data_IF_869870407514
#
_entry.id   IF_869870407514
#
_cell.length_a   1.000
_cell.length_b   1.000
_cell.length_c   1.000
_cell.angle_alpha   90.00
_cell.angle_beta   90.00
_cell.angle_gamma   90.00
#
_symmetry.space_group_name_H-M   'P 1'
#
loop_
_entity.id
_entity.type
_entity.pdbx_description
1 polymer ?
#
# COMPACT_ATOMS: atom_id res chain seq x y z
N UNK A 1 -15.61 0.11 39.19
CA UNK A 1 -15.27 1.40 38.42
C UNK A 1 -13.45 0.94 38.10
N UNK A 2 -13.65 -0.05 36.60
CA UNK A 2 -12.35 -0.04 36.43
C UNK A 2 -11.60 1.20 35.94
N UNK A 3 -10.38 1.34 36.14
CA UNK A 3 -9.56 2.63 36.48
C UNK A 3 -9.03 2.53 34.74
N UNK A 4 -9.39 3.54 33.84
CA UNK A 4 -8.63 4.18 32.37
C UNK A 4 -7.63 3.78 32.85
N UNK A 5 -6.72 2.80 32.44
CA UNK A 5 -5.08 2.78 32.36
C UNK A 5 -4.52 4.63 31.48
N UNK A 6 -3.82 5.35 31.97
CA UNK A 6 -2.95 5.92 30.66
C UNK A 6 -2.97 5.86 29.77
N UNK A 7 -3.06 6.45 28.66
CA UNK A 7 -2.18 6.25 27.40
C UNK A 7 -1.20 6.53 27.03
N UNK A 8 -0.20 5.56 26.59
CA UNK A 8 1.17 5.87 26.20
C UNK A 8 1.35 6.43 24.82
N UNK A 9 2.15 7.34 25.05
CA UNK A 9 2.56 8.08 23.63
C UNK A 9 2.72 6.99 22.62
N UNK A 10 3.27 6.32 22.80
CA UNK A 10 2.54 5.10 21.48
C UNK A 10 1.60 4.66 21.36
N UNK A 11 0.58 4.97 22.38
CA UNK A 11 -1.15 4.53 21.85
C UNK A 11 -1.44 5.69 21.12
N UNK A 12 -1.24 7.58 21.17
CA UNK A 12 -1.58 8.20 20.88
C UNK A 12 -1.00 8.16 19.30
N UNK A 13 0.51 8.08 19.20
CA UNK A 13 1.43 7.77 17.63
C UNK A 13 0.11 7.07 17.09
N UNK A 14 0.05 5.86 17.04
CA UNK A 14 -0.50 4.95 16.51
C UNK A 14 -2.19 5.24 16.35
N UNK A 15 -2.53 6.17 17.20
CA UNK A 15 -3.92 6.81 16.92
C UNK A 15 -3.84 7.29 15.50
N UNK A 16 -2.88 8.28 15.58
CA UNK A 16 -2.72 9.41 14.59
C UNK A 16 -2.61 8.54 13.15
N UNK A 17 -1.60 7.35 13.21
CA UNK A 17 -1.16 6.48 12.28
C UNK A 17 -2.44 5.75 11.86
N UNK A 18 -3.49 5.22 12.50
CA UNK A 18 -4.31 4.44 11.69
C UNK A 18 -5.33 5.63 10.93
N UNK A 19 -5.43 6.71 11.42
CA UNK A 19 -5.90 7.93 11.15
C UNK A 19 -5.76 8.51 9.30
N UNK A 20 -4.45 8.22 9.32
CA UNK A 20 -4.11 8.32 7.89
C UNK A 20 -4.58 7.22 7.05
N UNK A 21 -5.16 6.36 7.48
CA UNK A 21 -6.06 5.60 6.19
C UNK A 21 -7.29 6.00 6.00
N UNK A 22 -7.32 6.63 6.89
CA UNK A 22 -8.86 7.64 6.55
C UNK A 22 -8.45 8.83 5.50
N UNK A 23 -7.62 9.52 5.81
CA UNK A 23 -7.44 10.43 4.74
C UNK A 23 -6.75 9.96 3.47
N UNK A 24 -6.22 8.91 3.47
CA UNK A 24 -5.61 8.18 1.79
C UNK A 24 -6.93 7.53 1.45
N UNK A 25 -7.91 7.23 2.40
CA UNK A 25 -9.24 6.76 1.16
C UNK A 25 -10.09 7.79 0.90
N UNK A 26 -9.92 9.22 1.58
CA UNK A 26 -10.77 10.00 1.03
C UNK A 26 -10.25 10.53 0.14
N UNK A 27 -9.11 10.89 0.03
CA UNK A 27 -8.43 11.16 -1.14
C UNK A 27 -8.73 10.71 -2.21
N UNK A 28 -8.36 9.02 -2.34
CA UNK A 28 -8.34 8.24 -3.55
C UNK A 28 -9.93 8.53 -3.79
N UNK A 29 -11.14 8.57 -2.76
CA UNK A 29 -12.11 8.74 -3.28
C UNK A 29 -12.72 9.79 -3.87
N UNK A 30 -12.30 10.75 -3.55
CA UNK A 30 -12.57 12.32 -4.20
C UNK A 30 -11.91 12.22 -5.62
N UNK A 31 -10.59 11.53 -6.05
CA UNK A 31 -9.90 11.35 -7.51
C UNK A 31 -10.50 10.75 -8.14
N UNK A 32 -11.39 9.36 -7.62
CA UNK A 32 -12.38 8.64 -8.31
C UNK A 32 -13.35 9.22 -8.53
N UNK A 33 -14.08 10.29 -7.77
CA UNK A 33 -15.44 10.88 -8.36
C UNK A 33 -15.21 11.96 -9.39
N UNK A 34 -13.94 12.37 -9.31
CA UNK A 34 -13.63 13.11 -10.60
C UNK A 34 -12.76 12.37 -11.95
N UNK A 35 -12.80 11.88 -11.22
CA UNK A 35 -13.05 10.12 -12.82
C UNK A 35 -11.16 10.83 -13.36
N UNK A 36 -10.03 10.77 -12.11
CA UNK A 36 -8.93 10.43 -12.08
C UNK A 36 -8.27 9.06 -12.84
N UNK A 37 -9.08 8.35 -11.73
CA UNK A 37 -9.44 6.31 -12.60
C UNK A 37 -10.59 5.99 -11.87
N UNK A 38 -10.60 4.97 -12.36
CA UNK A 38 -12.36 4.08 -12.27
C UNK A 38 -12.06 2.89 -11.21
N UNK A 39 -12.62 3.33 -9.96
CA UNK A 39 -12.61 2.44 -9.09
C UNK A 39 -14.10 1.88 -8.33
N UNK A 40 -14.59 0.71 -8.37
CA UNK A 40 -16.35 0.88 -8.36
C UNK A 40 -16.23 0.13 -7.13
N UNK A 41 -15.69 0.42 -6.28
CA UNK A 41 -15.53 -0.39 -4.69
C UNK A 41 -15.44 0.84 -3.68
N UNK A 42 -14.52 1.52 -3.99
CA UNK A 42 -13.79 2.76 -2.85
C UNK A 42 -15.10 3.45 -2.15
N UNK A 43 -16.62 3.62 -2.67
CA UNK A 43 -17.41 4.03 -2.12
C UNK A 43 -18.13 3.48 -1.40
N UNK A 44 -18.31 2.15 -1.00
CA UNK A 44 -18.36 1.38 0.27
C UNK A 44 -18.52 1.32 1.32
N UNK A 45 -16.24 1.76 1.02
CA UNK A 45 -15.64 1.79 2.67
C UNK A 45 -15.50 3.50 2.64
N UNK A 46 -15.73 4.19 2.35
CA UNK A 46 -15.91 5.42 2.40
C UNK A 46 -16.94 6.36 1.92
N UNK A 47 -18.37 6.80 2.12
CA UNK A 47 -19.68 7.04 1.45
C UNK A 47 -19.60 9.04 1.10
N UNK A 48 -18.98 9.75 1.84
CA UNK A 48 -18.39 11.00 1.45
C UNK A 48 -17.56 11.20 0.73
N UNK A 49 -17.55 11.51 -0.96
CA UNK A 49 -16.66 12.38 -1.10
C UNK A 49 -15.42 13.08 -0.79
N UNK A 50 -15.98 13.68 0.54
CA UNK A 50 -15.05 14.75 1.00
C UNK A 50 -15.27 15.98 0.38
N UNK A 51 -14.23 16.79 1.30
CA UNK A 51 -13.68 18.56 0.67
C UNK A 51 -13.11 18.44 -0.52
N UNK A 52 -13.02 19.23 -1.51
CA UNK A 52 -12.61 19.33 -2.46
C UNK A 52 -11.09 19.35 -2.55
N UNK A 53 -10.41 17.91 -2.92
CA UNK A 53 -8.80 18.37 -3.13
C UNK A 53 -8.21 19.41 -3.86
N UNK A 54 -7.34 19.71 -3.67
CA UNK A 54 -6.18 20.21 -5.13
C UNK A 54 -5.87 19.64 -5.65
N UNK A 55 -6.07 19.84 -7.10
CA UNK A 55 -5.56 19.20 -8.24
C UNK A 55 -4.26 18.21 -7.95
N UNK A 56 -3.37 19.59 -7.48
CA UNK A 56 -1.92 18.76 -7.83
C UNK A 56 -2.04 17.54 -6.72
N UNK A 57 -3.30 17.39 -5.88
CA UNK A 57 -3.09 16.46 -4.80
C UNK A 57 -3.87 15.09 -5.65
N UNK A 58 -4.77 15.44 -6.16
CA UNK A 58 -5.64 14.12 -7.38
C UNK A 58 -4.27 14.21 -7.98
N UNK A 59 -3.95 14.51 -8.79
CA UNK A 59 -2.46 14.20 -9.87
C UNK A 59 -2.09 13.12 -8.88
N UNK A 60 -1.27 13.69 -8.01
CA UNK A 60 -0.69 12.77 -7.30
C UNK A 60 -1.15 11.47 -6.69
N UNK A 61 -2.10 11.11 -6.44
CA UNK A 61 -2.81 9.75 -6.20
C UNK A 61 -2.86 9.51 -7.13
N UNK A 62 -3.30 9.66 -8.51
CA UNK A 62 -3.19 9.60 -9.74
C UNK A 62 -2.21 8.77 -10.03
N UNK A 63 -0.95 9.38 -10.40
CA UNK A 63 0.67 9.05 -10.33
C UNK A 63 1.24 7.97 -9.46
N UNK A 64 0.24 7.77 -8.21
CA UNK A 64 0.78 7.02 -7.23
C UNK A 64 0.34 5.42 -7.40
N UNK A 65 -1.75 5.53 -7.51
CA UNK A 65 -2.08 4.65 -7.89
C UNK A 65 -2.10 3.69 -9.21
N UNK A 66 -1.53 4.73 -10.12
CA UNK A 66 -0.98 3.91 -11.31
C UNK A 66 0.31 3.51 -11.59
N UNK A 67 1.40 4.36 -10.92
CA UNK A 67 2.85 3.56 -10.35
C UNK A 67 2.49 2.25 -9.83
N UNK A 68 1.85 2.15 -8.91
CA UNK A 68 1.81 0.83 -8.19
C UNK A 68 1.10 -0.22 -8.80
N UNK A 69 -0.10 0.09 -9.44
CA UNK A 69 -0.64 -0.84 -10.86
C UNK A 69 0.16 -1.42 -11.27
N UNK A 70 0.99 -0.38 -12.05
CA UNK A 70 1.46 -1.12 -13.38
C UNK A 70 2.90 -2.05 -12.85
N UNK A 71 3.62 -1.98 -11.72
CA UNK A 71 4.28 -2.83 -11.12
C UNK A 71 3.49 -4.06 -10.71
N UNK A 72 2.24 -3.84 -9.79
CA UNK A 72 1.70 -5.27 -9.42
C UNK A 72 1.22 -5.84 -10.62
N UNK A 73 0.56 -5.57 -11.44
CA UNK A 73 0.12 -5.53 -13.05
C UNK A 73 0.89 -6.95 -13.98
N UNK A 74 1.90 -5.98 -13.75
CA UNK A 74 3.68 -6.99 -14.45
C UNK A 74 3.98 -7.98 -13.26
N UNK A 75 4.07 -8.43 -12.23
CA UNK A 75 4.50 -9.22 -11.66
C UNK A 75 3.13 -10.40 -11.63
N UNK A 76 2.35 -10.11 -11.51
CA UNK A 76 1.20 -10.93 -11.74
C UNK A 76 0.64 -11.27 -13.13
N UNK A 77 1.01 -10.53 -14.34
CA UNK A 77 1.35 -11.20 -15.61
C UNK A 77 2.44 -12.12 -15.58
N UNK A 78 3.83 -11.73 -15.28
CA UNK A 78 4.87 -12.51 -15.29
C UNK A 78 4.72 -13.65 -14.29
N UNK A 79 4.01 -14.07 -13.44
CA UNK A 79 3.67 -15.24 -12.16
C UNK A 79 2.53 -15.74 -13.42
N UNK A 80 2.02 -15.47 -14.17
CA UNK A 80 1.01 -16.10 -14.66
C UNK A 80 -0.06 -16.55 -13.71
N UNK A 81 -0.38 -15.22 -12.72
CA UNK A 81 -1.25 -15.20 -11.57
C UNK A 81 -1.27 -16.33 -10.55
N UNK A 82 0.20 -17.10 -10.94
CA UNK A 82 0.38 -18.17 -10.03
C UNK A 82 1.10 -18.03 -8.72
N UNK A 83 1.03 -16.80 -7.75
CA UNK A 83 1.55 -15.86 -7.29
C UNK A 83 0.91 -15.69 -6.00
N UNK A 84 1.29 -15.30 -4.98
CA UNK A 84 0.38 -14.49 -3.91
C UNK A 84 1.11 -12.90 -3.92
N UNK A 85 -0.09 -12.24 -3.40
CA UNK A 85 0.20 -10.51 -3.10
C UNK A 85 0.16 -10.64 -1.52
N UNK A 86 0.95 -9.74 -1.01
CA UNK A 86 0.72 -9.49 0.44
C UNK A 86 0.84 -7.59 0.84
N UNK A 87 -0.53 -7.49 1.16
CA UNK A 87 -0.64 -5.69 1.30
C UNK A 87 -0.10 -5.17 2.68
N UNK A 88 0.69 -4.98 2.75
CA UNK A 88 0.82 -4.80 4.13
C UNK A 88 0.64 -2.97 4.41
N UNK A 89 0.07 -3.28 5.63
CA UNK A 89 -0.86 -1.53 5.78
C UNK A 89 -1.82 -1.33 4.35
N UNK A 90 -2.60 -1.98 4.26
CA UNK A 90 -3.61 -2.20 3.30
C UNK A 90 -4.79 -1.23 3.28
N UNK A 91 -4.98 -0.67 4.79
CA UNK A 91 -6.21 0.29 4.73
C UNK A 91 -7.67 -0.23 4.37
N UNK A 92 -7.90 0.59 4.01
CA UNK A 92 -9.04 0.51 3.01
C UNK A 92 -9.28 -0.19 1.32
N UNK A 93 -8.38 -0.47 1.08
CA UNK A 93 -7.77 -0.68 -0.04
C UNK A 93 -8.75 -1.75 -0.74
N UNK A 94 -8.72 -1.40 -2.53
CA UNK A 94 -9.52 -1.98 -3.51
C UNK A 94 -9.35 -2.93 -4.23
N UNK A 95 -7.80 -3.26 -4.05
CA UNK A 95 -6.68 -4.22 -4.86
C UNK A 95 -7.53 -5.14 -5.59
N UNK A 96 -8.13 -6.22 -4.79
CA UNK A 96 -8.86 -7.72 -4.75
C UNK A 96 -9.98 -7.35 -5.68
N UNK A 97 -10.81 -6.47 -5.61
CA UNK A 97 -11.77 -6.57 -6.49
C UNK A 97 -11.26 -5.81 -7.51
N UNK A 98 -10.38 -5.05 -7.91
CA UNK A 98 -10.15 -4.84 -9.35
C UNK A 98 -9.24 -5.81 -10.11
N UNK A 99 -8.39 -6.59 -9.47
CA UNK A 99 -7.95 -7.89 -9.92
C UNK A 99 -9.11 -8.60 -10.34
N UNK A 100 -9.96 -9.03 -9.55
CA UNK A 100 -11.11 -9.81 -10.03
C UNK A 100 -11.98 -9.29 -11.09
N UNK A 101 -12.02 -8.20 -11.74
CA UNK A 101 -13.06 -7.62 -12.52
C UNK A 101 -12.19 -7.47 -13.49
N UNK A 102 -10.96 -7.79 -13.38
CA UNK A 102 -9.81 -7.40 -14.63
C UNK A 102 -9.35 -9.10 -14.82
N UNK A 103 -9.94 -9.89 -13.92
CA UNK A 103 -9.32 -11.47 -14.39
C UNK A 103 -8.08 -11.54 -13.89
N UNK A 104 -7.43 -11.15 -13.57
CA UNK A 104 -5.67 -10.91 -12.86
C UNK A 104 -5.57 -11.25 -11.34
N UNK A 105 -6.52 -12.15 -10.84
CA UNK A 105 -6.37 -12.66 -9.71
C UNK A 105 -5.30 -13.84 -9.21
N UNK A 106 -4.27 -13.01 -8.17
CA UNK A 106 -3.56 -14.23 -7.63
C UNK A 106 -3.70 -15.13 -6.75
N UNK A 107 -2.75 -16.41 -7.02
CA UNK A 107 -3.19 -17.65 -6.29
C UNK A 107 -3.90 -17.22 -4.66
N UNK A 108 -3.77 -16.24 -3.92
CA UNK A 108 -4.15 -15.81 -2.59
C UNK A 108 -3.82 -14.29 -2.37
N UNK A 109 -4.21 -13.06 -2.15
CA UNK A 109 -4.22 -12.10 -1.26
C UNK A 109 -4.18 -11.85 -0.38
N UNK A 110 -2.98 -11.21 0.59
CA UNK A 110 -3.04 -11.12 2.01
C UNK A 110 -3.35 -9.76 2.29
N UNK A 111 -3.91 -9.36 2.86
CA UNK A 111 -4.27 -7.87 3.71
C UNK A 111 -3.68 -7.79 5.00
N UNK A 112 -3.03 -6.96 5.18
CA UNK A 112 -2.58 -6.79 6.76
C UNK A 112 -2.89 -5.30 6.95
N UNK A 113 -3.48 -5.00 8.10
CA UNK A 113 -3.35 -3.95 9.36
C UNK A 113 -3.59 -4.09 10.68
N UNK A 114 -3.57 -2.63 11.50
CA UNK A 114 -3.88 -3.12 12.41
C UNK A 114 -5.47 -3.74 12.86
N UNK A 115 -5.62 -4.51 14.12
CA UNK A 115 -6.86 -4.80 14.35
C UNK A 115 -8.01 -3.92 13.95
N UNK A 116 -7.84 -2.69 14.20
CA UNK A 116 -9.44 -1.69 14.33
C UNK A 116 -9.50 -1.53 13.37
N UNK A 117 -8.24 -0.80 12.34
CA UNK A 117 -8.10 -0.73 10.92
C UNK A 117 -9.29 -2.35 10.22
N UNK A 118 -8.75 -3.19 10.44
CA UNK A 118 -9.23 -4.80 9.81
C UNK A 118 -10.31 -5.00 10.40
N UNK A 119 -11.39 -4.68 11.48
CA UNK A 119 -12.32 -4.36 11.90
C UNK A 119 -13.33 -3.79 11.24
N UNK A 120 -12.74 -2.44 10.84
CA UNK A 120 -13.87 -2.19 10.28
C UNK A 120 -13.99 -2.08 8.61
N UNK A 121 -12.90 -2.15 8.01
CA UNK A 121 -12.88 -3.27 6.35
C UNK A 121 -14.05 -4.57 6.49
N UNK A 122 -14.02 -5.74 7.83
CA UNK A 122 -15.15 -6.44 7.70
C UNK A 122 -15.74 -6.26 7.93
N UNK A 123 -16.28 -4.92 8.51
CA UNK A 123 -17.73 -4.93 9.03
C UNK A 123 -18.19 -4.25 7.69
N UNK A 124 -17.56 -3.36 6.61
CA UNK A 124 -17.62 -2.58 5.27
C UNK A 124 -18.16 -4.15 4.70
N UNK A 125 -17.35 -4.89 4.54
CA UNK A 125 -16.91 -6.14 3.64
C UNK A 125 -18.94 -7.10 4.00
N UNK A 126 -18.92 -7.17 5.24
CA UNK A 126 -20.08 -8.15 5.99
C UNK A 126 -21.11 -7.11 5.28
N UNK A 127 -21.26 -6.02 5.55
CA UNK A 127 -22.52 -4.95 5.25
C UNK A 127 -23.30 -4.63 3.78
N UNK A 128 -21.83 -4.98 3.02
CA UNK A 128 -22.17 -4.63 1.49
C UNK A 128 -21.94 -5.80 0.94
N UNK A 129 -23.43 -6.31 0.31
CA UNK A 129 -23.24 -7.34 -0.88
C UNK A 129 -22.47 -7.32 -1.71
N UNK A 130 -22.03 -6.01 -2.25
CA UNK A 130 -21.33 -6.14 -3.61
C UNK A 130 -19.60 -6.02 -3.23
N UNK A 131 -19.32 -6.07 -2.04
CA UNK A 131 -17.98 -6.73 -1.83
C UNK A 131 -17.78 -7.63 -1.27
N UNK A 132 -18.51 -8.66 -0.34
CA UNK A 132 -18.86 -9.49 0.37
C UNK A 132 -18.70 -10.85 -0.85
N UNK A 133 -19.70 -10.70 -1.86
CA UNK A 133 -19.89 -11.77 -2.40
C UNK A 133 -19.17 -11.89 -3.90
N UNK A 134 -18.41 -11.20 -4.59
CA UNK A 134 -17.18 -11.50 -4.87
C UNK A 134 -16.12 -12.68 -4.30
N UNK A 135 -16.08 -12.76 -2.85
CA UNK A 135 -15.30 -13.38 -1.86
C UNK A 135 -15.47 -15.03 -1.53
N UNK A 136 -17.50 -14.71 -1.46
CA UNK A 136 -18.24 -16.35 -1.34
C UNK A 136 -18.15 -16.91 -2.96
N UNK A 137 -18.48 -16.14 -3.12
CA UNK A 137 -18.65 -16.80 -4.99
C UNK A 137 -17.38 -17.53 -5.34
N UNK A 138 -15.88 -17.39 -4.96
CA UNK A 138 -14.67 -17.65 -5.01
C UNK A 138 -13.94 -19.03 -4.23
N UNK A 139 -14.95 -18.70 -2.94
CA UNK A 139 -14.68 -20.02 -1.94
C UNK A 139 -15.28 -21.53 -2.18
N UNK A 140 -14.48 -22.51 -1.65
CA UNK A 140 -14.97 -23.69 -2.02
C UNK A 140 -15.81 -24.19 -0.99
N UNK A 141 -16.17 -23.56 0.28
CA UNK A 141 -16.48 -24.20 1.59
C UNK A 141 -17.68 -22.91 2.08
N UNK A 142 -18.95 -23.60 2.60
CA UNK A 142 -20.30 -22.80 2.64
C UNK A 142 -19.91 -21.79 3.73
N UNK A 143 -18.72 -22.02 4.62
CA UNK A 143 -18.12 -21.14 5.66
C UNK A 143 -17.01 -20.66 5.46
N UNK A 144 -17.19 -19.14 5.18
CA UNK A 144 -15.40 -18.39 5.18
C UNK A 144 -15.78 -17.91 6.73
N UNK A 145 -14.38 -18.10 7.16
CA UNK A 145 -13.69 -17.94 8.69
C UNK A 145 -13.57 -16.35 8.63
N UNK A 146 -14.71 -15.60 9.70
CA UNK A 146 -14.82 -14.15 9.60
C UNK A 146 -15.40 -13.65 10.84
N UNK A 147 -14.06 -13.27 11.88
CA UNK A 147 -14.26 -12.92 13.10
C UNK A 147 -14.12 -11.45 13.12
N UNK A 148 -13.59 -10.31 14.08
CA UNK A 148 -13.70 -9.02 14.24
C UNK A 148 -12.27 -8.73 14.05
N UNK A 149 -11.25 -9.40 13.65
CA UNK A 149 -9.86 -9.13 13.67
C UNK A 149 -9.52 -10.19 12.20
N UNK A 150 -9.83 -10.74 11.72
CA UNK A 150 -9.83 -11.74 10.34
C UNK A 150 -10.85 -12.53 9.53
N UNK A 151 -10.52 -12.16 8.49
CA UNK A 151 -11.54 -12.53 7.25
C UNK A 151 -10.46 -13.81 6.28
N UNK A 152 -10.73 -14.83 6.00
CA UNK A 152 -10.22 -15.96 5.31
C UNK A 152 -11.03 -16.86 4.32
N UNK A 153 -10.81 -16.61 3.18
CA UNK A 153 -10.95 -17.44 2.28
C UNK A 153 -9.95 -18.03 1.28
N UNK A 154 -10.63 -18.73 -0.06
CA UNK A 154 -9.45 -19.40 -0.60
C UNK A 154 -8.60 -18.73 -1.12
N UNK A 155 -9.38 -17.35 -1.67
CA UNK A 155 -8.51 -16.26 -2.52
C UNK A 155 -8.05 -15.44 -1.81
N UNK A 156 -8.83 -14.80 -0.55
CA UNK A 156 -8.43 -13.77 -0.53
C UNK A 156 -8.64 -13.59 1.64
N UNK A 157 -7.40 -12.75 2.04
CA UNK A 157 -7.32 -12.94 3.41
C UNK A 157 -7.06 -11.38 3.85
N UNK A 158 -7.87 -10.97 5.30
CA UNK A 158 -7.64 -9.81 6.00
C UNK A 158 -7.20 -10.32 7.20
N UNK A 159 -6.35 -10.46 7.66
CA UNK A 159 -5.63 -10.36 9.33
C UNK A 159 -5.22 -8.62 9.97
N UNK A 160 -5.65 -8.86 11.08
CA UNK A 160 -5.47 -8.19 11.96
C UNK A 160 -4.02 -8.17 12.49
N UNK A 161 -3.11 -7.44 12.28
CA UNK A 161 -1.44 -7.88 12.90
C UNK A 161 -1.31 -6.39 13.06
N UNK A 162 0.12 -6.10 14.28
CA UNK A 162 1.06 -4.81 14.22
C UNK A 162 1.99 -5.66 13.25
N UNK A 163 2.37 -4.73 12.34
CA UNK A 163 3.82 -4.67 11.52
C UNK A 163 4.87 -4.95 12.10
N UNK A 164 5.17 -4.20 13.20
CA UNK A 164 5.96 -4.22 13.91
C UNK A 164 6.68 -5.50 14.55
N UNK A 165 5.80 -6.34 15.10
CA UNK A 165 6.00 -8.05 15.32
C UNK A 165 5.59 -8.51 14.11
N UNK A 166 7.10 -8.61 13.87
CA UNK A 166 7.09 -9.26 12.72
C UNK A 166 6.74 -10.95 12.79
N UNK A 167 7.24 -11.26 14.52
CA UNK A 167 6.81 -12.74 14.46
C UNK A 167 5.58 -13.18 14.33
N UNK A 168 4.53 -12.01 15.46
CA UNK A 168 3.35 -12.75 15.33
C UNK A 168 2.18 -12.11 14.33
N UNK A 169 3.19 -11.90 12.92
CA UNK A 169 2.85 -11.84 11.59
C UNK A 169 3.10 -12.57 10.94
N UNK A 170 4.06 -13.39 11.08
CA UNK A 170 4.40 -14.44 10.57
C UNK A 170 3.42 -15.48 10.49
N UNK A 171 2.96 -15.81 11.56
CA UNK A 171 2.36 -16.52 12.63
C UNK A 171 1.31 -17.03 12.02
N UNK A 172 0.66 -15.15 11.44
CA UNK A 172 -1.05 -15.66 11.79
C UNK A 172 -1.31 -15.82 10.00
N UNK A 173 -0.09 -15.23 9.06
CA UNK A 173 0.05 -15.53 7.79
C UNK A 173 0.18 -17.18 7.70
N UNK A 174 1.17 -17.71 8.51
CA UNK A 174 0.86 -19.06 7.92
C UNK A 174 -0.26 -19.85 8.66
N UNK A 175 -0.76 -19.30 9.66
CA UNK A 175 -2.20 -19.87 9.76
C UNK A 175 -3.01 -20.15 8.77
N UNK A 176 -2.88 -18.73 7.99
CA UNK A 176 -4.07 -18.93 6.88
C UNK A 176 -3.51 -19.33 5.10
N UNK A 177 -2.66 -20.16 5.32
CA UNK A 177 -2.08 -21.14 4.67
C UNK A 177 -1.00 -19.86 3.27
N UNK A 178 -0.03 -19.20 3.80
CA UNK A 178 0.94 -18.35 3.25
C UNK A 178 1.82 -19.45 2.81
N UNK A 179 2.03 -19.60 1.56
CA UNK A 179 2.59 -20.74 0.97
C UNK A 179 4.28 -19.94 0.45
N UNK A 180 5.77 -19.87 1.25
CA UNK A 180 6.72 -19.69 1.01
C UNK A 180 7.32 -19.69 -0.09
N UNK A 181 6.95 -21.04 -0.51
CA UNK A 181 7.51 -21.58 -2.29
C UNK A 181 6.77 -20.83 -3.70
N UNK A 182 5.83 -19.92 -3.08
CA UNK A 182 5.04 -19.38 -4.13
C UNK A 182 5.85 -17.96 -4.44
N UNK A 183 5.97 -17.16 -5.63
CA UNK A 183 6.11 -16.39 -5.83
C UNK A 183 5.43 -15.26 -5.10
N UNK A 184 5.94 -14.23 -4.26
CA UNK A 184 5.49 -13.65 -3.80
C UNK A 184 5.76 -12.69 -3.79
N UNK A 185 4.57 -11.39 -3.63
CA UNK A 185 5.19 -9.67 -3.75
C UNK A 185 4.19 -9.13 -2.43
N UNK A 186 5.14 -8.70 -1.98
CA UNK A 186 4.77 -7.92 -0.79
C UNK A 186 4.69 -5.72 -1.27
N UNK A 187 3.58 -5.32 -0.92
CA UNK A 187 3.08 -4.52 -1.45
C UNK A 187 3.26 -3.33 0.26
N UNK A 188 3.94 -2.36 -0.02
CA UNK A 188 4.06 -1.20 1.17
C UNK A 188 3.12 0.29 0.72
N UNK A 189 2.50 0.89 0.78
CA UNK A 189 1.99 1.98 -0.51
C UNK A 189 1.75 3.00 1.32
N UNK A 190 3.01 3.97 1.61
CA UNK A 190 2.96 4.85 2.38
C UNK A 190 2.76 4.49 3.74
N UNK A 191 3.29 3.07 4.21
CA UNK A 191 3.39 2.40 5.31
C UNK A 191 4.90 2.71 6.02
N UNK A 192 6.00 1.67 5.29
CA UNK A 192 7.14 2.17 6.45
C UNK A 192 7.20 3.00 7.06
N UNK A 193 7.13 4.31 6.39
CA UNK A 193 7.91 5.64 7.02
C UNK A 193 6.97 5.79 8.53
N UNK A 194 5.80 5.81 8.72
CA UNK A 194 5.29 5.56 9.91
C UNK A 194 5.99 4.20 10.98
N UNK A 195 6.76 3.54 10.75
CA UNK A 195 7.84 2.77 11.45
C UNK A 195 9.41 3.48 11.83
N UNK A 196 9.29 2.73 12.99
CA UNK A 196 11.17 3.61 13.10
C UNK A 196 11.76 2.48 11.83
N UNK A 197 13.18 2.86 11.75
CA UNK A 197 13.83 2.18 10.66
C UNK A 197 14.21 1.13 11.19
N UNK A 198 14.61 1.01 12.27
CA UNK A 198 14.82 -0.63 12.76
C UNK A 198 13.18 -1.37 12.67
N UNK A 199 12.25 -1.20 12.62
CA UNK A 199 10.85 -1.95 12.78
C UNK A 199 10.91 -2.36 11.27
N UNK A 200 11.22 -1.24 10.60
CA UNK A 200 10.62 -1.42 9.46
C UNK A 200 11.62 -2.40 7.92
N UNK A 201 13.32 -2.48 8.50
CA UNK A 201 14.11 -3.21 8.14
C UNK A 201 14.05 -4.61 8.58
N UNK A 202 13.64 -4.59 9.90
CA UNK A 202 13.04 -5.96 10.34
C UNK A 202 12.05 -6.56 9.49
N UNK A 203 11.22 -5.68 9.31
CA UNK A 203 9.78 -6.15 8.31
C UNK A 203 10.14 -6.50 6.65
N UNK A 204 10.93 -5.82 6.61
CA UNK A 204 11.88 -6.24 4.56
C UNK A 204 13.15 -7.20 4.75
N UNK A 205 13.56 -7.41 5.57
CA UNK A 205 14.21 -8.70 5.99
C UNK A 205 13.72 -9.90 6.33
N UNK A 206 12.65 -9.72 7.41
CA UNK A 206 11.95 -10.69 7.14
C UNK A 206 11.14 -11.50 5.73
N UNK A 207 10.56 -10.09 4.99
CA UNK A 207 10.15 -10.76 3.30
C UNK A 207 11.33 -11.11 2.79
N UNK A 208 12.18 -10.77 2.64
CA UNK A 208 13.87 -11.64 1.74
C UNK A 208 14.04 -12.86 2.43
N UNK A 209 13.73 -13.15 4.04
CA UNK A 209 14.34 -14.65 4.07
C UNK A 209 13.27 -15.12 4.17
N UNK A 210 11.88 -14.98 4.27
CA UNK A 210 10.64 -15.83 4.10
C UNK A 210 10.75 -16.44 2.60
N UNK A 211 10.44 -15.89 1.29
CA UNK A 211 10.15 -15.68 0.18
C UNK A 211 11.51 -15.88 -1.17
N UNK A 212 12.18 -17.20 -1.21
CA UNK A 212 13.05 -17.27 -2.23
C UNK A 212 12.53 -16.59 -3.39
N UNK A 213 11.27 -16.43 -4.32
CA UNK A 213 11.40 -15.56 -5.27
C UNK A 213 10.30 -14.40 -4.84
N UNK A 214 11.04 -13.61 -5.17
CA UNK A 214 9.71 -12.18 -4.34
C UNK A 214 9.97 -11.09 -5.26
N UNK A 215 8.93 -9.68 -4.95
CA UNK A 215 9.11 -8.39 -5.13
C UNK A 215 8.77 -7.83 -4.29
N UNK A 216 9.54 -6.40 -3.78
CA UNK A 216 8.43 -5.66 -2.64
C UNK A 216 8.39 -4.41 -3.46
N UNK A 217 7.26 -3.64 -3.31
CA UNK A 217 7.16 -2.59 -3.92
C UNK A 217 6.69 -1.61 -2.67
N UNK A 218 7.36 -0.33 -2.93
CA UNK A 218 7.30 0.67 -1.63
C UNK A 218 7.07 1.55 -2.07
N UNK A 219 6.05 2.24 -2.05
CA UNK A 219 5.95 3.32 -2.04
C UNK A 219 5.75 4.54 -1.04
N UNK A 220 6.60 5.72 -1.15
CA UNK A 220 6.72 6.54 0.52
C UNK A 220 7.59 7.92 0.33
N UNK A 221 7.75 8.98 1.09
CA UNK A 221 8.64 9.90 0.60
C UNK A 221 9.94 9.51 0.38
N UNK A 222 10.67 10.78 -0.48
CA UNK A 222 12.27 10.63 -0.81
C UNK A 222 12.28 12.38 -0.52
N UNK A 223 13.54 12.24 -0.56
CA UNK A 223 14.23 13.81 -0.54
C UNK A 223 13.67 14.47 0.50
N UNK A 224 13.28 14.05 1.24
CA UNK A 224 13.13 14.58 2.65
C UNK A 224 14.05 15.59 3.54
N UNK A 225 15.18 15.86 2.98
CA UNK A 225 16.26 17.18 4.13
C UNK A 225 16.11 18.28 3.38
N UNK A 226 15.28 18.40 2.64
CA UNK A 226 15.51 20.13 1.98
C UNK A 226 14.37 20.72 2.31
N UNK A 227 14.37 21.65 2.02
CA UNK A 227 13.02 22.63 2.85
C UNK A 227 12.01 22.27 2.92
N UNK A 228 11.51 21.52 1.31
CA UNK A 228 10.05 21.14 1.06
C UNK A 228 9.81 20.07 1.84
N UNK A 229 10.67 18.95 2.26
CA UNK A 229 10.82 17.97 2.90
C UNK A 229 10.84 18.35 4.51
N UNK A 230 11.01 19.21 5.01
CA UNK A 230 10.93 19.72 6.26
C UNK A 230 9.85 20.76 6.63
N UNK A 231 9.36 21.48 5.82
CA UNK A 231 7.87 21.88 5.96
C UNK A 231 6.85 20.45 6.12
N UNK A 232 6.87 19.49 5.09
CA UNK A 232 6.07 18.55 4.99
C UNK A 232 5.75 17.63 5.97
N UNK A 233 7.23 17.25 6.91
CA UNK A 233 7.54 16.51 8.30
C UNK A 233 6.93 18.05 9.63
N UNK A 234 6.86 19.15 9.48
CA UNK A 234 6.16 20.39 10.16
C UNK A 234 4.80 20.13 9.94
N UNK A 235 4.48 19.63 8.75
CA UNK A 235 2.72 19.82 8.57
C UNK A 235 2.43 18.91 9.25
N UNK A 236 2.76 17.30 9.01
CA UNK A 236 2.22 16.27 9.59
C UNK A 236 2.50 16.15 11.25
N UNK A 237 3.37 16.37 11.84
CA UNK A 237 3.41 16.52 12.89
C UNK A 237 2.42 17.75 14.01
N UNK A 238 2.11 18.46 12.82
CA UNK A 238 1.12 19.81 13.54
C UNK A 238 -0.33 18.87 13.53
N UNK A 239 -0.66 17.40 12.49
CA UNK A 239 -1.45 16.58 12.41
C UNK A 239 -1.66 15.56 13.18
N UNK A 240 -0.59 15.75 14.23
CA UNK A 240 0.37 14.70 15.09
C UNK A 240 0.22 13.06 15.01
N UNK A 241 0.73 13.17 13.39
CA UNK A 241 1.45 12.62 12.01
C UNK A 241 2.79 12.14 12.23
N UNK A 242 3.36 11.74 13.11
CA UNK A 242 5.15 11.46 13.46
C UNK A 242 5.41 10.48 11.89
N UNK A 243 6.58 10.80 11.02
CA UNK A 243 6.85 9.89 10.43
C UNK A 243 8.47 9.11 10.94
N UNK A 244 8.43 8.52 11.86
CA UNK A 244 8.86 7.90 12.92
C UNK A 244 10.19 7.42 11.74
N UNK A 245 10.19 6.73 10.96
CA UNK A 245 10.98 6.30 9.30
C UNK A 245 11.65 7.44 8.92
N UNK A 246 11.36 8.73 8.92
CA UNK A 246 11.73 9.65 7.68
C UNK A 246 13.00 10.25 7.83
N UNK A 247 13.96 9.54 8.81
CA UNK A 247 15.30 9.55 8.13
C UNK A 247 16.06 8.86 7.41
N UNK A 248 15.22 7.63 7.06
CA UNK A 248 15.43 6.70 5.22
C UNK A 248 14.96 7.01 4.55
N UNK A 249 14.46 8.09 4.41
CA UNK A 249 13.82 8.85 2.97
C UNK A 249 14.60 9.97 2.52
N UNK A 250 15.72 9.75 2.50
CA UNK A 250 17.05 11.07 2.36
C UNK A 250 17.25 11.03 0.79
N UNK A 251 16.92 10.04 -0.02
CA UNK A 251 17.32 9.86 -1.63
C UNK A 251 16.86 8.63 -2.10
N UNK A 252 16.66 8.57 -3.44
CA UNK A 252 16.19 7.26 -4.17
C UNK A 252 17.46 6.40 -3.58
N UNK A 253 18.39 6.34 -3.94
CA UNK A 253 19.82 6.18 -3.25
C UNK A 253 20.03 5.23 -2.36
N UNK A 254 19.32 6.17 -1.04
CA UNK A 254 18.81 5.32 0.41
C UNK A 254 17.95 4.30 0.11
N UNK A 255 16.53 4.77 -0.24
CA UNK A 255 15.65 3.62 -0.64
C UNK A 255 16.12 2.24 -1.21
N UNK A 256 16.88 3.06 -1.78
CA UNK A 256 17.76 1.01 -2.95
C UNK A 256 18.20 0.39 -2.25
N UNK A 257 19.43 1.39 -1.30
CA UNK A 257 20.25 1.15 -0.26
C UNK A 257 20.05 0.05 0.85
N UNK A 258 18.39 0.47 1.46
CA UNK A 258 17.73 -0.28 2.34
C UNK A 258 16.95 -1.50 2.29
N UNK A 259 17.02 -1.80 0.96
CA UNK A 259 16.24 -3.14 0.33
C UNK A 259 17.63 -3.87 -0.08
N UNK A 260 18.99 -3.71 -0.18
CA UNK A 260 19.79 -4.34 -0.90
C UNK A 260 20.90 -5.18 0.52
N UNK A 261 20.51 -3.56 1.55
CA UNK A 261 20.78 -4.31 3.31
C UNK A 261 20.49 -5.08 4.02
N UNK A 262 18.77 -5.50 3.56
CA UNK A 262 18.16 -6.18 3.80
C UNK A 262 17.88 -7.75 3.22
N UNK A 263 18.53 -8.00 2.70
CA UNK A 263 18.68 -9.11 1.84
C UNK A 263 18.31 -9.41 0.69
N UNK A 264 17.64 -8.34 -0.09
CA UNK A 264 17.04 -8.11 -1.46
C UNK A 264 18.53 -8.73 -2.29
N UNK A 265 18.27 -9.06 -3.94
CA UNK A 265 19.45 -9.10 -4.74
C UNK A 265 19.80 -7.87 -5.55
N UNK A 266 18.23 -7.15 -5.96
CA UNK A 266 18.15 -6.05 -6.87
C UNK A 266 17.61 -5.35 -6.30
N UNK A 267 17.59 -3.55 -6.41
CA UNK A 267 16.78 -2.57 -6.07
C UNK A 267 17.08 -1.81 -7.10
N UNK A 268 15.63 -1.16 -7.19
CA UNK A 268 15.53 -0.03 -8.31
C UNK A 268 14.52 1.21 -7.79
N UNK A 269 14.73 2.58 -7.86
CA UNK A 269 13.89 3.58 -7.55
C UNK A 269 13.43 4.78 -8.67
N UNK A 270 12.39 5.42 -8.73
CA UNK A 270 11.88 6.60 -9.31
C UNK A 270 11.39 7.34 -8.45
N UNK A 271 11.43 8.94 -8.51
CA UNK A 271 11.04 9.64 -7.69
C UNK A 271 9.32 9.66 -8.65
N UNK A 272 8.72 10.19 -7.96
CA UNK A 272 6.89 10.35 -8.69
C UNK A 272 6.82 11.39 -10.16
N UNK A 273 8.18 12.42 -9.92
CA UNK A 273 7.99 12.93 -11.26
C UNK A 273 8.42 12.23 -12.88
N UNK A 274 9.07 11.43 -12.42
CA UNK A 274 10.08 10.58 -13.03
C UNK A 274 9.03 9.18 -13.71
N UNK A 275 8.03 9.02 -12.81
CA UNK A 275 7.04 7.94 -12.91
C UNK A 275 5.80 8.77 -13.55
N UNK A 276 5.32 9.86 -13.59
CA UNK A 276 4.33 10.85 -13.95
C UNK A 276 4.60 10.39 -15.60
N UNK A 277 6.07 11.16 -15.72
CA UNK A 277 6.53 11.11 -17.76
C UNK A 277 6.64 9.83 -18.00
N UNK A 278 6.64 8.98 -17.52
CA UNK A 278 6.17 7.33 -18.06
C UNK A 278 5.18 6.84 -18.34
N UNK A 279 4.04 7.53 -17.41
CA UNK A 279 2.61 6.96 -18.06
C UNK A 279 2.25 7.19 -19.21
N UNK A 280 1.37 6.33 -19.55
CA UNK A 280 0.86 6.18 -20.81
C UNK A 280 0.20 7.83 -21.13
N UNK A 281 1.15 8.48 -22.14
CA UNK A 281 0.54 9.56 -22.47
C UNK A 281 -0.65 10.30 -22.78
N UNK A 282 -1.93 9.31 -23.36
CA UNK A 282 -2.87 9.68 -23.61
C UNK A 282 -3.47 9.72 -22.00
N UNK A 283 -3.32 9.25 -20.84
CA UNK A 283 -4.25 8.58 -20.07
C UNK A 283 -4.28 9.82 -19.10
N UNK A 284 -2.15 10.38 -19.19
CA UNK A 284 -1.87 11.78 -18.34
C UNK A 284 -2.53 12.91 -19.13
N UNK A 285 -2.64 12.78 -20.62
CA UNK A 285 -3.92 14.11 -20.99
C UNK A 285 -4.90 14.25 -20.77
N UNK A 286 -5.68 12.90 -20.61
CA UNK A 286 -6.81 13.39 -20.07
C UNK A 286 -6.97 13.61 -18.79
N UNK A 287 -6.19 13.28 -17.76
CA UNK A 287 -6.52 13.54 -16.16
C UNK A 287 -6.17 15.32 -16.06
N UNK A 288 -5.04 15.26 -17.40
CA UNK A 288 -4.77 16.77 -17.23
C UNK A 288 -6.04 17.71 -17.69
N UNK A 289 -7.25 17.22 -18.46
CA UNK A 289 -7.76 18.05 -18.66
C UNK A 289 -9.13 17.92 -17.67
N UNK A 290 -9.41 17.37 -16.50
CA UNK A 290 -10.14 17.17 -15.82
C UNK A 290 -10.07 18.33 -14.77
N UNK A 291 -8.99 19.07 -14.20
CA UNK A 291 -9.01 20.01 -13.94
C UNK A 291 -8.12 20.89 -14.19
N UNK A 292 -8.27 22.13 -13.91
CA UNK A 292 -7.08 23.47 -14.22
C UNK A 292 -6.33 23.63 -12.87
N UNK A 293 -4.52 23.30 -13.71
CA UNK A 293 -3.84 23.40 -12.49
C UNK A 293 -3.05 24.50 -12.73
N UNK A 294 -3.26 25.53 -12.08
CA UNK A 294 -2.18 27.11 -12.06
C UNK A 294 -0.72 26.72 -11.51
N UNK A 295 -0.39 25.99 -10.81
CA UNK A 295 0.81 26.10 -10.11
C UNK A 295 1.19 24.74 -9.95
N UNK A 296 2.03 24.52 -10.98
CA UNK A 296 2.94 22.91 -12.00
C UNK A 296 4.02 23.19 -10.94
N UNK A 297 4.54 23.72 -10.54
CA UNK A 297 5.56 23.91 -9.89
C UNK A 297 5.37 23.51 -8.14
N UNK A 298 4.45 23.42 -7.65
CA UNK A 298 4.09 22.71 -6.63
C UNK A 298 3.77 21.45 -7.04
N UNK A 299 2.76 20.96 -8.11
CA UNK A 299 3.00 19.62 -8.50
C UNK A 299 4.64 19.07 -7.97
N UNK A 300 5.07 19.90 -9.31
CA UNK A 300 6.68 19.00 -9.26
C UNK A 300 7.42 18.61 -7.87
N UNK A 301 7.14 20.07 -7.64
CA UNK A 301 7.70 19.68 -6.11
C UNK A 301 7.11 18.41 -5.54
N UNK A 302 5.77 18.82 -5.06
CA UNK A 302 5.38 17.21 -4.45
C UNK A 302 5.68 16.22 -4.94
N UNK A 303 5.78 15.67 -6.23
CA UNK A 303 6.35 14.76 -6.91
C UNK A 303 7.41 14.34 -6.93
N UNK A 304 8.51 15.26 -6.68
CA UNK A 304 9.97 14.89 -6.42
C UNK A 304 10.10 14.46 -4.84
N UNK A 305 9.10 14.95 -4.36
CA UNK A 305 9.34 14.26 -3.09
C UNK A 305 8.40 13.07 -2.22
N UNK A 306 8.31 12.19 -3.36
CA UNK A 306 7.80 10.73 -3.47
C UNK A 306 8.41 10.02 -4.24
N UNK A 307 8.91 8.70 -3.64
CA UNK A 307 9.38 7.90 -4.53
C UNK A 307 8.33 6.56 -4.74
N UNK A 308 8.35 5.61 -5.61
CA UNK A 308 8.48 4.20 -5.74
C UNK A 308 9.42 3.44 -5.79
N UNK A 309 9.78 2.52 -4.61
CA UNK A 309 11.00 1.46 -5.03
C UNK A 309 10.42 0.18 -5.07
N UNK A 310 11.22 -0.22 -6.12
CA UNK A 310 10.87 -2.32 -6.11
C UNK A 310 12.19 -2.57 -5.78
N UNK A 311 12.27 -3.75 -5.20
CA UNK A 311 12.99 -4.70 -5.03
C UNK A 311 13.19 -6.22 -5.46
N UNK A 312 13.36 -7.25 -6.14
CA UNK A 312 13.11 -8.10 -6.13
C UNK A 312 14.24 -8.97 -5.51
N UNK A 313 14.13 -10.64 -5.27
CA UNK A 313 14.56 -11.93 -5.90
C UNK A 313 14.43 -12.71 -6.01
N UNK A 314 14.79 -13.49 -6.93
CA UNK A 314 14.54 -14.34 -8.11
C UNK A 314 15.21 -15.64 -8.05
N UNK A 315 14.76 -16.84 -7.40
CA UNK A 315 15.34 -18.08 -7.13
C UNK A 315 14.31 -18.72 -8.66
N UNK A 316 13.98 -18.63 -8.86
CA UNK A 316 13.25 -19.24 -10.22
C UNK A 316 13.14 -18.21 -11.52
N UNK A 317 13.95 -17.82 -11.49
CA UNK A 317 14.85 -16.69 -12.75
C UNK A 317 13.25 -16.39 -13.32
N UNK A 318 12.01 -16.38 -12.97
CA UNK A 318 11.25 -15.24 -13.98
C UNK A 318 11.79 -14.03 -14.76
N UNK A 319 12.89 -13.33 -14.23
CA UNK A 319 13.01 -12.10 -14.96
C UNK A 319 12.37 -11.02 -14.40
N UNK A 320 12.64 -11.24 -12.37
CA UNK A 320 11.83 -9.90 -12.03
C UNK A 320 13.01 -8.93 -11.96
N UNK A 321 13.93 -9.28 -12.01
CA UNK A 321 14.94 -8.07 -12.19
C UNK A 321 14.59 -6.69 -13.30
N UNK A 322 14.04 -7.47 -14.30
CA UNK A 322 14.04 -6.76 -15.58
C UNK A 322 12.43 -6.39 -15.53
N UNK A 323 11.86 -6.22 -14.44
CA UNK A 323 10.44 -5.10 -14.10
C UNK A 323 10.63 -4.54 -14.17
N UNK A 324 10.40 -2.84 -15.07
CA UNK A 324 10.83 -1.59 -15.06
C UNK A 324 9.35 -0.88 -15.27
N UNK A 325 9.37 0.36 -15.17
CA UNK A 325 8.24 1.56 -15.49
C UNK A 325 8.37 1.85 -17.00
#
# INVERSE_FOLDING_TARGET
>A
MAARKPFTDSDAADEAVRTTCDDATTCKRFATSQGYWKDLYIHYFVRNVGERKAPEINRGYYARVKGVNLLLDEFIKKTECKCQIINLGAGLDTTFWRLKDENLLPQKLFEVDFPVVVAKKIHYIKTKPPLSKPIIDMHSTDSLLLDAHNLDSDRYCIVGADLRDVSSLDEKLKKFHLNPELPTLLLSECVLVYMTPSQSSNLVHWAAETFPTAMFINYEQVNMSDRFGQVMIENLQRRQCTLAGVEVCQSLDSQKKRFLRTGWEHADALDMITVYSMLPQHDVARIEHLEFLDERELLQQLLQHYCICWASKDKLNLGLSKLAF
#
